data_IF_873728146838
#
_entry.id   IF_873728146838
#
_cell.length_a   1.000
_cell.length_b   1.000
_cell.length_c   1.000
_cell.angle_alpha   90.00
_cell.angle_beta   90.00
_cell.angle_gamma   90.00
#
_symmetry.space_group_name_H-M   'P 1'
#
loop_
_entity.id
_entity.type
_entity.pdbx_description
1 polymer ?
#
# COMPACT_ATOMS: atom_id res chain seq x y z
N UNK A 1 -27.48 -2.56 -2.11
CA UNK A 1 -25.97 -3.93 -2.21
C UNK A 1 -26.43 -4.93 -1.59
N UNK A 2 -26.62 -6.01 -2.04
CA UNK A 2 -26.96 -7.49 -1.34
C UNK A 2 -25.50 -8.15 -0.85
N UNK A 3 -25.54 -8.84 0.11
CA UNK A 3 -24.27 -8.91 1.10
C UNK A 3 -24.18 -10.68 0.65
N UNK A 4 -24.69 -10.99 -0.09
CA UNK A 4 -24.51 -12.60 -0.50
C UNK A 4 -23.33 -12.24 -2.66
N UNK A 5 -23.97 -10.78 -2.77
CA UNK A 5 -23.35 -10.44 -4.08
C UNK A 5 -22.08 -10.16 -3.84
N UNK A 6 -21.73 -9.34 -2.97
CA UNK A 6 -20.44 -8.89 -2.25
C UNK A 6 -19.61 -9.55 -1.70
N UNK A 7 -20.10 -10.67 -0.61
CA UNK A 7 -18.57 -11.81 -0.80
C UNK A 7 -18.27 -12.85 -1.96
N UNK A 8 -19.47 -12.85 -3.13
CA UNK A 8 -19.12 -13.79 -4.13
C UNK A 8 -18.16 -13.26 -4.74
N UNK A 9 -17.69 -11.64 -4.32
CA UNK A 9 -16.31 -11.05 -5.15
C UNK A 9 -15.44 -10.95 -4.14
N UNK A 10 -15.55 -10.67 -3.11
CA UNK A 10 -14.77 -9.98 -2.35
C UNK A 10 -14.73 -11.23 -1.22
N UNK A 11 -13.29 -11.43 -0.17
CA UNK A 11 -12.96 -12.18 0.57
C UNK A 11 -13.84 -11.65 2.06
N UNK A 12 -14.48 -12.28 2.82
CA UNK A 12 -15.39 -11.93 3.67
C UNK A 12 -14.53 -11.38 5.00
N UNK A 13 -12.90 -11.91 5.53
CA UNK A 13 -12.54 -10.69 6.29
C UNK A 13 -12.24 -9.46 5.54
N UNK A 14 -12.19 -9.46 4.43
CA UNK A 14 -12.09 -7.81 4.26
C UNK A 14 -13.01 -7.04 4.19
N UNK A 15 -14.65 -7.72 3.89
CA UNK A 15 -15.80 -6.80 4.02
C UNK A 15 -15.88 -6.82 6.17
N UNK A 16 -15.69 -8.04 6.59
CA UNK A 16 -15.86 -7.81 8.33
C UNK A 16 -15.00 -6.57 8.42
N UNK A 17 -13.38 -6.41 8.17
CA UNK A 17 -12.86 -5.66 8.03
C UNK A 17 -12.90 -3.81 8.51
N UNK A 18 -13.43 -3.71 7.09
CA UNK A 18 -14.10 -2.58 6.45
C UNK A 18 -15.34 -1.97 7.20
N UNK A 19 -16.24 -3.27 7.74
CA UNK A 19 -17.42 -2.68 8.12
C UNK A 19 -17.37 -2.21 9.97
N UNK A 20 -16.11 -3.05 10.33
CA UNK A 20 -16.05 -3.02 11.70
C UNK A 20 -15.26 -1.61 12.03
N UNK A 21 -14.19 -1.11 10.98
CA UNK A 21 -13.61 0.32 10.49
C UNK A 21 -15.25 1.50 10.57
N UNK A 22 -15.75 1.19 9.59
CA UNK A 22 -16.80 1.82 9.05
C UNK A 22 -17.67 2.47 9.95
N UNK A 23 -18.39 1.55 10.59
CA UNK A 23 -19.57 1.38 11.03
C UNK A 23 -19.71 2.19 12.57
N UNK A 24 -19.19 3.49 13.02
CA UNK A 24 -19.41 3.85 14.37
C UNK A 24 -20.65 3.84 14.23
N UNK A 25 -21.47 3.16 16.07
CA UNK A 25 -22.90 2.51 15.67
C UNK A 25 -23.89 3.95 16.05
N UNK A 26 -23.24 4.54 16.14
CA UNK A 26 -23.92 6.51 16.66
C UNK A 26 -24.40 7.35 15.07
N UNK A 27 -23.49 6.34 13.92
CA UNK A 27 -23.74 7.32 12.45
C UNK A 27 -24.07 6.35 11.48
N UNK A 28 -24.94 6.79 10.57
CA UNK A 28 -25.15 6.77 9.30
C UNK A 28 -24.38 6.48 8.79
N UNK A 29 -24.06 5.03 7.98
CA UNK A 29 -22.57 5.27 6.73
C UNK A 29 -23.74 4.56 5.75
N UNK A 30 -22.62 5.09 4.57
CA UNK A 30 -23.22 5.11 3.24
C UNK A 30 -21.72 3.90 2.77
N UNK A 31 -22.91 2.58 1.85
CA UNK A 31 -21.18 2.08 1.91
C UNK A 31 -21.51 2.03 -0.03
N UNK A 32 -19.59 2.45 0.15
CA UNK A 32 -19.22 2.60 -1.52
C UNK A 32 -18.16 1.57 -2.19
N UNK A 33 -18.66 1.00 -3.67
CA UNK A 33 -17.25 0.11 -3.47
C UNK A 33 -16.21 0.97 -3.44
N UNK A 34 -15.95 2.30 -3.99
CA UNK A 34 -14.52 3.05 -4.26
C UNK A 34 -13.90 3.14 -2.85
N UNK A 35 -15.10 3.35 -1.87
CA UNK A 35 -14.63 3.58 -0.30
C UNK A 35 -14.31 2.27 0.13
N UNK A 36 -14.75 1.27 -0.14
CA UNK A 36 -14.61 -0.01 0.10
C UNK A 36 -12.95 -0.12 -0.40
N UNK A 37 -12.56 -0.53 -1.77
CA UNK A 37 -11.84 -0.34 -2.32
C UNK A 37 -10.29 0.03 -1.73
N UNK A 38 -10.70 1.53 -1.60
CA UNK A 38 -9.55 2.09 -0.91
C UNK A 38 -9.37 1.89 0.65
N UNK A 39 -10.20 1.25 1.02
CA UNK A 39 -9.64 0.99 2.62
C UNK A 39 -9.02 -0.54 2.63
N UNK A 40 -9.45 -1.51 1.77
CA UNK A 40 -8.91 -2.49 1.43
C UNK A 40 -7.38 -2.45 1.37
N UNK A 41 -7.01 -1.61 -0.17
CA UNK A 41 -5.87 -1.55 -0.64
C UNK A 41 -4.73 -0.45 0.02
N UNK A 42 -5.03 0.36 1.06
CA UNK A 42 -4.73 1.21 1.63
C UNK A 42 -3.97 0.55 2.82
N UNK A 43 -4.79 -0.04 3.19
CA UNK A 43 -4.98 -0.78 5.16
C UNK A 43 -4.69 -2.13 4.67
N UNK A 44 -5.05 -2.97 4.10
CA UNK A 44 -4.65 -4.71 4.26
C UNK A 44 -3.60 -4.67 3.80
N UNK A 45 -3.88 -4.45 2.03
CA UNK A 45 -2.86 -4.66 1.29
C UNK A 45 -1.56 -3.73 1.33
N UNK A 46 -1.75 -2.67 1.35
CA UNK A 46 -0.58 -1.55 1.27
C UNK A 46 0.46 -1.35 2.61
N UNK A 47 -0.20 -1.61 3.94
CA UNK A 47 0.04 -1.88 4.91
C UNK A 47 0.55 -3.16 5.70
N UNK A 48 -0.54 -4.01 6.10
CA UNK A 48 -0.79 -5.12 6.55
C UNK A 48 0.16 -5.81 5.87
N UNK A 49 -0.31 -6.61 4.59
CA UNK A 49 0.49 -7.28 4.04
C UNK A 49 1.64 -6.95 3.36
N UNK A 50 2.46 -6.03 3.10
CA UNK A 50 3.40 -5.20 2.78
C UNK A 50 4.22 -5.46 3.99
N UNK A 51 4.07 -5.14 5.43
CA UNK A 51 4.62 -5.42 6.30
C UNK A 51 4.92 -6.83 6.97
N UNK A 52 4.26 -7.48 6.75
CA UNK A 52 3.97 -8.72 7.17
C UNK A 52 5.03 -9.46 5.93
N UNK A 53 5.29 -9.28 4.73
CA UNK A 53 5.75 -9.93 3.66
C UNK A 53 7.37 -9.45 4.18
N UNK A 54 7.31 -7.96 4.62
CA UNK A 54 8.36 -8.05 5.00
C UNK A 54 9.16 -8.41 6.17
N UNK A 55 8.37 -9.37 7.28
CA UNK A 55 8.82 -9.65 8.16
C UNK A 55 8.99 -11.09 7.72
N UNK A 56 8.09 -11.52 7.00
CA UNK A 56 8.48 -13.09 6.69
C UNK A 56 9.50 -13.19 5.84
N UNK A 57 9.95 -11.75 4.76
CA UNK A 57 11.24 -12.46 4.33
C UNK A 57 12.52 -12.32 4.66
N UNK A 58 12.33 -11.55 6.40
CA UNK A 58 13.49 -11.19 7.30
C UNK A 58 13.84 -12.37 8.05
N UNK A 59 12.63 -12.95 8.58
CA UNK A 59 12.72 -14.34 8.99
C UNK A 59 12.88 -15.01 8.31
N UNK A 60 12.83 -15.47 6.56
CA UNK A 60 13.18 -16.65 6.20
C UNK A 60 14.89 -16.22 5.73
N UNK A 61 14.98 -14.98 5.91
CA UNK A 61 16.62 -15.20 5.26
C UNK A 61 17.50 -14.84 6.28
N UNK A 62 16.75 -14.57 8.10
CA UNK A 62 17.75 -14.57 9.05
C UNK A 62 17.95 -15.77 9.87
N UNK A 63 16.57 -16.61 9.40
CA UNK A 63 15.86 -17.40 10.28
C UNK A 63 15.66 -18.82 10.27
N UNK A 64 15.94 -18.79 8.96
CA UNK A 64 15.27 -20.06 8.20
C UNK A 64 13.96 -20.47 8.48
N UNK A 65 13.16 -18.96 8.42
CA UNK A 65 11.53 -19.55 8.54
C UNK A 65 11.55 -19.89 10.37
N UNK A 66 12.43 -20.13 10.98
CA UNK A 66 12.37 -20.17 12.26
C UNK A 66 12.46 -19.75 13.20
N UNK A 67 11.30 -19.32 13.72
CA UNK A 67 10.97 -18.73 15.26
C UNK A 67 12.41 -18.43 16.55
N UNK A 68 13.61 -17.65 16.28
CA UNK A 68 14.66 -18.51 17.12
C UNK A 68 14.17 -17.93 18.99
N UNK A 69 14.31 -18.45 20.07
CA UNK A 69 13.92 -18.26 21.19
C UNK A 69 14.62 -17.03 21.54
N UNK A 70 13.97 -16.12 21.90
CA UNK A 70 14.78 -14.92 22.87
C UNK A 70 14.68 -15.11 24.07
N UNK A 71 16.29 -15.03 24.22
CA UNK A 71 16.62 -15.36 25.54
C UNK A 71 16.45 -14.50 26.80
N UNK A 72 16.68 -13.34 26.54
CA UNK A 72 16.38 -12.17 27.11
C UNK A 72 16.35 -10.41 26.14
N UNK A 73 14.64 -10.11 26.24
CA UNK A 73 14.29 -9.25 25.68
C UNK A 73 14.53 -7.58 26.03
N UNK A 74 15.21 -7.14 25.43
CA UNK A 74 15.99 -5.96 25.46
C UNK A 74 15.70 -5.14 25.60
N UNK A 75 15.17 -3.63 26.63
CA UNK A 75 14.80 -2.54 26.79
C UNK A 75 14.02 -2.24 25.80
N UNK A 76 14.43 -2.40 24.11
CA UNK A 76 13.82 -2.07 22.72
C UNK A 76 12.42 -3.14 23.27
N UNK A 77 12.86 -3.97 22.78
CA UNK A 77 11.79 -5.42 22.44
C UNK A 77 10.40 -5.08 24.02
N UNK A 78 10.90 -5.15 24.93
CA UNK A 78 9.96 -4.90 26.21
C UNK A 78 9.22 -3.73 26.17
N UNK A 79 9.68 -2.43 25.75
CA UNK A 79 8.96 -0.92 25.23
C UNK A 79 7.59 -2.02 23.66
N UNK A 80 8.05 -2.55 23.17
CA UNK A 80 6.90 -3.18 21.94
C UNK A 80 6.27 -3.56 22.53
N UNK A 81 6.72 -4.98 23.44
CA UNK A 81 5.56 -5.58 23.94
C UNK A 81 4.38 -5.24 25.21
N UNK A 82 5.11 -4.04 25.62
CA UNK A 82 4.30 -3.50 26.89
C UNK A 82 2.89 -2.58 25.83
N UNK A 83 3.44 -1.95 24.44
CA UNK A 83 2.69 -1.17 23.80
C UNK A 83 1.74 -2.29 22.91
N UNK A 84 1.99 -3.61 22.35
CA UNK A 84 1.14 -4.55 22.39
C UNK A 84 0.44 -4.88 23.01
N UNK A 85 0.73 -5.12 24.36
CA UNK A 85 -0.20 -5.51 25.58
C UNK A 85 -1.50 -4.60 25.83
N UNK A 86 -0.65 -3.07 25.79
CA UNK A 86 -1.87 -1.68 25.73
C UNK A 86 -2.91 -2.05 24.75
N UNK A 87 -2.39 -2.21 23.48
CA UNK A 87 -3.42 -2.50 22.39
C UNK A 87 -4.21 -3.26 22.54
N UNK A 88 -3.45 -4.94 23.34
CA UNK A 88 -4.41 -6.01 22.97
C UNK A 88 -5.66 -5.93 24.04
N UNK A 89 -5.27 -5.02 24.86
CA UNK A 89 -6.36 -4.89 26.34
C UNK A 89 -7.24 -4.36 25.59
N UNK A 90 -6.45 -3.06 25.06
CA UNK A 90 -7.67 -1.86 24.32
C UNK A 90 -8.41 -2.45 24.00
N UNK A 91 -8.59 -3.93 22.40
CA UNK A 91 -9.07 -4.23 21.42
C UNK A 91 -10.29 -5.73 22.38
N UNK A 92 -9.64 -5.63 23.54
CA UNK A 92 -10.24 -7.18 24.45
C UNK A 92 -11.50 -6.28 24.75
N UNK A 93 -11.27 -4.74 25.62
CA UNK A 93 -11.97 -4.20 26.29
C UNK A 93 -13.58 -3.85 24.99
N UNK A 94 -13.39 -3.47 24.05
CA UNK A 94 -14.26 -2.88 22.81
C UNK A 94 -14.62 -4.48 22.67
N UNK A 95 -14.27 -5.39 23.14
CA UNK A 95 -14.97 -6.32 22.46
C UNK A 95 -15.88 -7.16 23.50
N UNK A 96 -16.05 -6.95 24.38
CA UNK A 96 -16.35 -7.20 26.18
C UNK A 96 -18.09 -6.97 25.54
N UNK A 97 -18.88 -7.87 26.13
CA UNK A 97 -20.68 -7.72 25.92
C UNK A 97 -20.86 -6.26 26.68
N UNK A 98 -20.25 -6.02 27.82
CA UNK A 98 -20.51 -4.36 28.43
C UNK A 98 -20.37 -3.33 27.50
N UNK A 99 -19.30 -3.83 26.60
CA UNK A 99 -19.12 -1.94 26.26
C UNK A 99 -18.63 -2.55 24.44
N UNK A 100 -19.38 -3.83 23.84
CA UNK A 100 -18.79 -4.24 22.32
C UNK A 100 -19.42 -2.45 21.23
N UNK A 101 -18.29 -2.23 20.81
CA UNK A 101 -17.94 -0.98 19.87
C UNK A 101 -16.69 -1.17 18.93
N UNK A 102 -16.76 -1.52 17.72
CA UNK A 102 -15.58 -1.58 17.02
C UNK A 102 -15.50 -0.53 16.45
N UNK A 103 -15.66 0.57 16.70
CA UNK A 103 -15.44 1.79 16.77
C UNK A 103 -14.08 2.28 17.20
N UNK A 104 -14.24 1.35 18.78
CA UNK A 104 -13.39 1.76 19.79
C UNK A 104 -12.04 1.29 19.99
N UNK A 105 -12.10 0.39 18.69
CA UNK A 105 -10.43 -0.09 18.07
C UNK A 105 -9.21 0.43 17.39
N UNK A 106 -8.32 0.66 18.48
CA UNK A 106 -6.74 1.47 17.97
C UNK A 106 -7.17 1.20 16.23
N UNK A 107 -7.47 2.52 15.62
CA UNK A 107 -7.00 2.50 14.09
C UNK A 107 -5.26 2.22 14.23
N UNK A 108 -4.80 1.61 13.28
CA UNK A 108 -3.52 1.12 13.49
C UNK A 108 -2.43 1.97 12.67
N UNK A 109 -2.60 2.86 13.18
CA UNK A 109 -1.93 4.34 12.71
C UNK A 109 -0.35 3.91 13.31
N UNK A 110 0.30 3.34 12.49
CA UNK A 110 1.96 3.55 12.68
C UNK A 110 2.56 4.64 12.17
N UNK A 111 3.20 4.95 13.39
CA UNK A 111 3.87 6.51 13.28
C UNK A 111 4.31 6.66 11.31
N UNK A 112 4.12 7.59 11.06
CA UNK A 112 4.94 7.55 9.47
C UNK A 112 6.43 7.57 9.67
N UNK A 113 6.52 6.51 8.79
CA UNK A 113 8.30 6.70 8.69
C UNK A 113 8.65 7.73 7.89
N UNK A 114 9.23 8.73 8.76
CA UNK A 114 9.73 10.06 7.93
C UNK A 114 10.33 9.61 6.50
N UNK A 115 10.03 10.00 5.53
CA UNK A 115 10.68 9.76 4.52
C UNK A 115 12.04 10.65 5.04
N UNK A 116 13.01 9.65 5.09
CA UNK A 116 14.50 10.51 5.07
C UNK A 116 14.92 10.79 3.27
N UNK A 117 14.22 11.73 3.39
CA UNK A 117 15.32 12.63 2.38
C UNK A 117 16.42 12.18 2.02
N UNK A 118 17.03 11.65 1.10
CA UNK A 118 18.71 11.87 0.93
C UNK A 118 19.71 12.70 1.20
N UNK A 119 19.91 13.37 1.76
CA UNK A 119 20.48 14.50 1.95
C UNK A 119 21.87 14.48 0.61
N UNK A 120 20.87 15.45 0.23
CA UNK A 120 22.11 15.93 -1.34
C UNK A 120 23.69 16.01 -0.73
N UNK A 121 24.63 15.25 -1.03
CA UNK A 121 25.90 15.59 -1.06
C UNK A 121 26.07 17.23 -1.52
N UNK A 122 26.64 18.08 -0.82
CA UNK A 122 27.10 19.25 -1.30
C UNK A 122 27.66 18.78 -2.65
N UNK A 123 27.66 19.27 -3.77
CA UNK A 123 28.61 19.77 -4.74
C UNK A 123 29.07 20.59 -4.53
N UNK A 124 30.54 20.32 -5.08
CA UNK A 124 31.55 21.73 -4.94
C UNK A 124 31.11 22.96 -5.43
N UNK A 125 30.97 23.37 -5.49
CA UNK A 125 30.88 25.30 -6.02
C UNK A 125 32.07 24.99 -7.21
N UNK A 126 31.74 24.51 -8.22
CA UNK A 126 32.88 25.08 -9.59
C UNK A 126 32.47 26.33 -9.58
N UNK A 127 33.45 27.51 -9.19
CA UNK A 127 34.00 28.89 -9.59
C UNK A 127 33.64 28.60 -11.06
N UNK A 128 32.77 28.87 -12.02
CA UNK A 128 32.74 29.55 -13.27
C UNK A 128 33.00 31.28 -13.41
N UNK A 129 34.12 31.30 -14.34
CA UNK A 129 34.48 32.67 -13.96
C UNK A 129 33.63 33.08 -15.45
N UNK A 130 33.08 34.23 -14.60
CA UNK A 130 32.19 34.82 -15.94
C UNK A 130 33.27 35.48 -16.51
N UNK A 131 33.21 35.32 -18.24
CA UNK A 131 32.99 35.96 -19.24
C UNK A 131 31.73 36.46 -20.13
N UNK A 132 31.54 37.55 -19.65
CA UNK A 132 30.61 38.33 -20.25
C UNK A 132 30.76 38.35 -22.03
N UNK A 133 30.24 38.09 -23.04
CA UNK A 133 29.82 38.22 -24.45
C UNK A 133 30.17 39.41 -24.72
N UNK A 134 30.96 39.86 -26.07
CA UNK A 134 31.14 40.42 -26.92
C UNK A 134 30.64 39.84 -28.42
N UNK A 135 29.87 40.75 -29.30
CA UNK A 135 30.04 40.29 -30.53
C UNK A 135 29.07 39.62 -31.38
N UNK A 136 27.82 39.95 -31.42
CA UNK A 136 27.13 40.13 -32.73
C UNK A 136 27.73 39.10 -33.84
N UNK A 137 26.55 39.14 -34.65
CA UNK A 137 26.66 38.71 -36.62
C UNK A 137 26.81 37.30 -36.82
N UNK A 138 25.80 36.71 -37.57
CA UNK A 138 24.76 37.31 -38.52
C UNK A 138 24.10 35.97 -39.07
N UNK A 139 22.97 35.74 -40.06
CA UNK A 139 22.62 35.42 -41.29
C UNK A 139 22.31 34.09 -41.36
N UNK A 140 21.26 33.20 -41.32
CA UNK A 140 20.52 32.93 -42.45
C UNK A 140 20.03 31.57 -42.59
N UNK A 141 18.89 31.43 -43.07
CA UNK A 141 19.00 29.63 -43.21
C UNK A 141 17.37 29.54 -42.95
N UNK A 142 17.07 29.63 -44.05
CA UNK A 142 15.49 28.92 -44.48
C UNK A 142 15.85 27.63 -44.52
N UNK A 143 14.70 26.70 -44.55
CA UNK A 143 14.74 25.24 -43.85
C UNK A 143 13.26 24.46 -43.47
N UNK A 144 12.43 24.47 -44.93
CA UNK A 144 10.91 23.58 -44.29
C UNK A 144 11.43 21.89 -44.41
N UNK A 145 11.08 21.14 -43.34
CA UNK A 145 10.52 19.75 -43.87
C UNK A 145 9.90 19.28 -42.74
N UNK A 146 8.38 19.69 -42.83
CA UNK A 146 7.54 18.45 -43.26
C UNK A 146 7.23 17.39 -42.13
N UNK A 147 6.28 16.32 -41.62
CA UNK A 147 6.40 15.26 -40.69
C UNK A 147 6.29 14.32 -41.71
N UNK A 148 6.46 12.85 -41.40
CA UNK A 148 5.67 11.56 -41.82
C UNK A 148 4.41 11.53 -40.80
N UNK A 149 3.67 10.88 -41.85
CA UNK A 149 2.24 10.57 -41.67
C UNK A 149 1.81 8.84 -40.74
N UNK A 150 0.80 8.95 -39.81
CA UNK A 150 0.82 7.80 -39.79
C UNK A 150 0.62 6.58 -40.34
N UNK A 151 0.48 5.59 -39.54
CA UNK A 151 0.18 4.27 -39.99
C UNK A 151 -0.68 3.40 -38.95
N UNK A 152 -1.88 3.39 -39.67
CA UNK A 152 -3.38 2.70 -38.53
C UNK A 152 -2.34 1.03 -38.84
N UNK A 153 -2.57 0.36 -38.13
CA UNK A 153 -2.70 -0.99 -38.32
C UNK A 153 -3.90 -1.82 -37.20
N UNK A 154 -5.24 -1.90 -37.76
CA UNK A 154 -6.03 -3.12 -37.05
C UNK A 154 -5.57 -4.69 -37.38
N UNK A 155 -5.56 -5.14 -36.41
CA UNK A 155 -5.88 -6.88 -36.18
C UNK A 155 -6.06 -7.38 -34.95
N UNK A 156 -7.67 -7.45 -35.18
CA UNK A 156 -8.41 -8.64 -35.38
C UNK A 156 -7.95 -10.32 -34.47
N UNK A 157 -8.91 -10.19 -34.00
CA UNK A 157 -9.65 -11.12 -33.74
C UNK A 157 -9.02 -13.20 -32.78
N UNK A 158 -9.83 -13.77 -32.27
CA UNK A 158 -10.22 -15.08 -32.09
C UNK A 158 -8.39 -15.58 -30.90
N UNK A 159 -9.00 -16.02 -29.98
CA UNK A 159 -10.35 -17.18 -29.48
C UNK A 159 -9.24 -18.19 -29.44
N UNK A 160 -9.23 -18.19 -27.66
CA UNK A 160 -9.54 -19.51 -26.85
C UNK A 160 -10.50 -19.65 -25.77
N UNK A 161 -11.25 -20.66 -26.27
CA UNK A 161 -11.56 -21.63 -26.31
C UNK A 161 -11.13 -22.80 -25.01
N UNK A 162 -12.65 -23.17 -24.34
CA UNK A 162 -12.94 -23.77 -23.10
C UNK A 162 -12.15 -25.24 -23.35
N UNK A 163 -11.62 -25.14 -21.52
CA UNK A 163 -11.08 -26.90 -21.61
C UNK A 163 -12.06 -27.61 -20.18
N UNK A 164 -12.55 -28.62 -20.06
CA UNK A 164 -13.47 -29.35 -19.45
C UNK A 164 -13.76 -29.91 -18.26
N UNK A 165 -14.50 -29.25 -17.47
CA UNK A 165 -14.98 -30.13 -15.96
C UNK A 165 -14.40 -31.59 -16.59
N UNK A 166 -13.59 -32.04 -15.85
CA UNK A 166 -13.44 -33.55 -15.02
C UNK A 166 -13.72 -34.10 -13.62
N UNK A 167 -15.05 -34.73 -13.48
CA UNK A 167 -15.34 -35.01 -12.24
C UNK A 167 -14.92 -36.26 -12.17
N UNK A 168 -14.36 -37.04 -10.83
CA UNK A 168 -14.58 -38.00 -10.76
C UNK A 168 -14.43 -38.30 -9.00
N UNK A 169 -15.83 -37.98 -8.53
CA UNK A 169 -15.41 -39.85 -7.26
C UNK A 169 -14.83 -39.78 -6.39
#
# INVERSE_FOLDING_TARGET
MWAKDLLEQVPAAAVRFVLGRQRPEQRRTTFTWHGFTAVVDGELAGSWNAWLGVLFTLLNTHHDGVVAPVAEPGPGDQRFLDRLDRIAGKCLRAYTAAKFSPALLPAARRGGTARRRPRGRARPAVRRRARQPRGRSGSGGSGRCRPPAGTARRADHAGLRDAPVAGAR
#
